data_IF_411542559297
#
_entry.id   IF_411542559297
#
_cell.length_a   1.000
_cell.length_b   1.000
_cell.length_c   1.000
_cell.angle_alpha   90.00
_cell.angle_beta   90.00
_cell.angle_gamma   90.00
#
_symmetry.space_group_name_H-M   'P 1'
#
loop_
_entity.id
_entity.type
_entity.pdbx_description
1 polymer ?
#
# COMPACT_ATOMS: atom_id res chain seq x y z
N UNK A 1 -21.17 1.10 -13.44
CA UNK A 1 -19.84 0.56 -14.30
C UNK A 1 -19.53 -0.64 -14.39
N UNK A 2 -19.58 -1.56 -15.23
CA UNK A 2 -18.87 -2.72 -15.23
C UNK A 2 -17.37 -2.55 -15.44
N UNK A 3 -16.77 -3.27 -14.43
CA UNK A 3 -14.96 -3.01 -14.62
C UNK A 3 -14.66 -3.94 -16.00
N UNK A 4 -13.97 -2.62 -17.32
CA UNK A 4 -14.28 -2.81 -18.14
C UNK A 4 -13.35 -4.06 -18.70
N UNK A 5 -12.69 -4.94 -17.64
CA UNK A 5 -11.58 -5.71 -18.02
C UNK A 5 -11.75 -6.87 -17.03
N UNK A 6 -12.81 -7.29 -16.30
CA UNK A 6 -13.58 -8.52 -15.27
C UNK A 6 -12.63 -9.03 -14.44
N UNK A 7 -11.60 -7.59 -13.90
CA UNK A 7 -11.00 -8.06 -12.77
C UNK A 7 -11.79 -8.08 -11.55
N UNK A 8 -11.36 -8.77 -10.42
CA UNK A 8 -12.17 -9.01 -9.50
C UNK A 8 -10.78 -8.28 -8.40
N UNK A 9 -11.54 -7.22 -7.49
CA UNK A 9 -10.48 -6.54 -6.42
C UNK A 9 -10.78 -6.51 -5.19
N UNK A 10 -9.59 -6.62 -4.37
CA UNK A 10 -9.79 -6.13 -3.16
C UNK A 10 -8.97 -4.79 -2.57
N UNK A 11 -9.78 -4.02 -1.38
CA UNK A 11 -8.56 -3.12 -1.21
C UNK A 11 -8.34 -3.13 0.64
N UNK A 12 -7.43 -2.41 0.66
CA UNK A 12 -6.69 -2.02 1.97
C UNK A 12 -6.60 -0.42 2.52
N UNK A 13 -7.15 -0.43 3.50
CA UNK A 13 -6.80 0.35 4.16
C UNK A 13 -6.03 0.76 5.91
N UNK A 14 -5.22 1.94 6.08
CA UNK A 14 -4.80 1.91 7.39
C UNK A 14 -5.67 2.07 8.81
N UNK A 15 -6.99 2.56 8.55
CA UNK A 15 -8.39 3.08 9.48
C UNK A 15 -9.41 2.75 9.43
N UNK A 16 -10.41 2.76 10.45
CA UNK A 16 -11.49 2.88 10.06
C UNK A 16 -12.07 4.37 9.03
N UNK A 17 -11.36 5.22 9.57
CA UNK A 17 -11.76 7.06 9.00
C UNK A 17 -11.41 6.61 7.37
N UNK A 18 -10.28 6.14 7.18
CA UNK A 18 -10.17 5.31 5.66
C UNK A 18 -10.99 4.68 5.29
N UNK A 19 -11.53 3.30 6.21
CA UNK A 19 -12.24 2.60 5.17
C UNK A 19 -13.87 3.31 4.87
N UNK A 20 -13.97 4.03 5.56
CA UNK A 20 -15.16 5.21 4.94
C UNK A 20 -15.77 5.40 3.99
N UNK A 21 -14.34 5.88 3.47
CA UNK A 21 -14.30 6.33 2.02
C UNK A 21 -13.58 5.82 1.42
N UNK A 22 -13.02 4.46 1.51
CA UNK A 22 -12.50 3.08 0.65
C UNK A 22 -14.25 2.57 0.05
N UNK A 23 -14.63 2.32 1.13
CA UNK A 23 -15.57 1.32 1.24
C UNK A 23 -16.64 1.67 -0.33
N UNK A 24 -17.54 2.73 -0.58
CA UNK A 24 -17.84 3.05 -1.26
C UNK A 24 -17.50 3.60 -2.63
N UNK A 25 -15.81 3.28 -3.14
CA UNK A 25 -15.17 3.65 -4.10
C UNK A 25 -14.80 1.97 -4.60
N UNK A 26 -15.14 1.61 -3.66
CA UNK A 26 -14.59 -0.01 -3.71
C UNK A 26 -16.20 -0.61 -4.30
N UNK A 27 -17.63 -0.35 -3.87
CA UNK A 27 -18.44 -0.71 -4.86
C UNK A 27 -18.73 -0.31 -5.46
N UNK A 28 -18.06 0.77 -6.33
CA UNK A 28 -18.48 1.51 -7.67
C UNK A 28 -18.11 0.62 -8.19
N UNK A 29 -17.03 -0.43 -8.10
CA UNK A 29 -16.00 -1.10 -9.29
C UNK A 29 -16.44 -3.03 -9.06
N UNK A 30 -17.54 -2.85 -8.19
CA UNK A 30 -17.77 -4.34 -8.04
C UNK A 30 -17.26 -4.83 -6.91
N UNK A 31 -16.20 -4.44 -5.81
CA UNK A 31 -15.52 -5.03 -5.06
C UNK A 31 -16.17 -4.79 -3.47
N UNK A 32 -16.41 -5.96 -2.64
CA UNK A 32 -17.07 -6.03 -1.05
C UNK A 32 -15.91 -5.96 -0.53
N UNK A 33 -14.92 -6.24 -0.82
CA UNK A 33 -13.10 -6.64 -0.15
C UNK A 33 -12.92 -5.89 0.57
N UNK A 34 -12.90 -4.72 0.99
CA UNK A 34 -12.18 -4.03 2.07
C UNK A 34 -11.50 -4.11 3.17
N UNK A 35 -10.42 -4.42 3.37
CA UNK A 35 -9.49 -5.04 4.97
C UNK A 35 -8.62 -3.93 5.45
N UNK A 36 -8.93 -3.37 6.63
CA UNK A 36 -8.16 -2.95 7.89
C UNK A 36 -6.80 -3.64 7.41
N UNK A 37 -5.68 -2.95 7.33
CA UNK A 37 -4.14 -3.32 7.54
C UNK A 37 -3.32 -2.13 7.94
N UNK A 38 -2.57 -2.04 9.15
CA UNK A 38 -1.33 -1.01 8.77
C UNK A 38 -0.24 -2.05 8.39
N UNK A 39 0.39 -1.76 7.49
CA UNK A 39 1.69 -2.26 7.22
C UNK A 39 2.61 -2.49 7.78
N UNK A 40 2.51 -1.57 9.36
CA UNK A 40 3.93 -1.81 10.07
C UNK A 40 3.77 -2.90 10.90
N UNK A 41 2.71 -3.80 10.81
CA UNK A 41 1.89 -4.69 11.72
C UNK A 41 1.95 -5.86 10.65
N UNK A 42 3.00 -6.75 10.88
CA UNK A 42 3.20 -8.33 10.35
C UNK A 42 2.03 -9.44 10.32
N UNK A 43 1.37 -8.96 11.33
CA UNK A 43 0.18 -10.18 11.79
C UNK A 43 -1.08 -9.05 10.91
N UNK A 44 -1.25 -8.32 10.93
CA UNK A 44 -2.26 -7.58 10.27
C UNK A 44 -1.80 -7.33 8.68
N UNK A 45 -1.00 -7.62 8.23
CA UNK A 45 -0.64 -7.99 6.72
C UNK A 45 -1.14 -9.46 6.09
N UNK A 46 -0.48 -10.37 7.26
CA UNK A 46 -0.62 -11.99 7.06
C UNK A 46 -2.52 -12.03 6.88
N UNK A 47 -2.98 -11.51 8.44
CA UNK A 47 -4.50 -11.44 8.18
C UNK A 47 -5.53 -11.13 6.91
N UNK A 48 -4.65 -10.32 6.39
CA UNK A 48 -5.30 -9.67 4.87
C UNK A 48 -4.76 -11.22 3.74
N UNK A 49 -4.08 -11.35 3.92
CA UNK A 49 -3.79 -12.66 2.67
C UNK A 49 -4.53 -14.07 3.31
N UNK A 50 -4.45 -14.07 4.53
CA UNK A 50 -5.32 -15.26 4.50
C UNK A 50 -6.83 -15.24 4.44
N UNK A 51 -7.21 -13.64 4.79
CA UNK A 51 -8.66 -13.60 4.06
C UNK A 51 -8.80 -13.67 2.81
N UNK A 52 -7.88 -13.02 2.18
CA UNK A 52 -7.92 -13.25 0.63
C UNK A 52 -7.81 -14.27 -0.52
N UNK A 53 -7.24 -15.53 0.58
CA UNK A 53 -6.65 -16.82 -0.06
C UNK A 53 -8.63 -17.97 0.16
N UNK A 54 -9.39 -17.23 1.53
CA UNK A 54 -10.57 -17.53 1.51
C UNK A 54 -11.25 -17.01 0.13
N UNK A 55 -11.07 -16.33 -0.46
CA UNK A 55 -11.97 -15.14 -1.56
C UNK A 55 -11.46 -15.69 -3.25
N UNK A 56 -10.24 -16.51 -3.00
CA UNK A 56 -9.39 -16.79 -4.54
C UNK A 56 -8.43 -17.62 -4.46
N UNK A 57 -8.21 -18.68 -5.71
CA UNK A 57 -6.92 -19.58 -5.47
C UNK A 57 -5.83 -19.02 -5.61
N UNK A 58 -5.67 -17.46 -6.53
CA UNK A 58 -4.92 -17.27 -7.01
C UNK A 58 -4.64 -15.62 -7.05
N UNK A 59 -3.38 -14.75 -7.34
CA UNK A 59 -3.51 -13.81 -7.12
C UNK A 59 -2.93 -13.25 -8.72
N UNK A 60 -3.59 -12.38 -9.52
CA UNK A 60 -2.70 -12.32 -10.88
C UNK A 60 -1.75 -10.34 -10.52
N UNK A 61 -2.12 -9.56 -9.75
CA UNK A 61 -1.62 -8.56 -9.60
C UNK A 61 -1.95 -7.75 -8.12
N UNK A 62 -0.69 -6.96 -7.47
CA UNK A 62 -0.85 -6.11 -6.60
C UNK A 62 -0.78 -4.56 -7.11
N UNK A 63 -1.33 -3.83 -6.74
CA UNK A 63 -0.66 -2.49 -6.37
C UNK A 63 -0.46 -1.87 -4.99
N UNK A 64 0.76 -1.45 -5.08
CA UNK A 64 1.04 -1.12 -3.80
C UNK A 64 1.38 0.61 -3.62
N UNK A 65 0.26 0.98 -2.87
CA UNK A 65 0.09 2.47 -3.19
C UNK A 65 0.24 3.07 -2.09
N UNK A 66 0.99 2.74 -1.13
CA UNK A 66 0.83 3.14 0.02
C UNK A 66 2.08 4.06 0.78
N UNK A 67 2.28 4.88 0.78
CA UNK A 67 3.34 5.97 1.83
C UNK A 67 2.85 6.88 2.85
N UNK A 68 4.35 7.25 3.74
CA UNK A 68 3.74 7.99 4.75
C UNK A 68 5.24 8.19 5.05
N UNK A 69 5.01 9.70 5.37
CA UNK A 69 6.29 10.75 6.38
C UNK A 69 5.31 11.79 6.72
N UNK A 70 6.03 11.83 8.38
CA UNK A 70 5.47 13.29 9.22
C UNK A 70 5.98 14.68 8.11
N UNK A 71 4.28 15.29 7.96
CA UNK A 71 4.13 15.89 7.23
C UNK A 71 5.06 17.33 7.61
N UNK A 72 5.15 17.28 8.77
CA UNK A 72 5.88 18.21 9.49
C UNK A 72 7.78 18.58 9.36
N UNK A 73 8.21 17.60 9.32
CA UNK A 73 9.68 16.89 8.75
C UNK A 73 9.64 17.25 7.05
N UNK A 74 8.76 16.97 6.65
CA UNK A 74 9.24 17.36 4.79
C UNK A 74 9.55 18.53 4.39
N UNK A 75 9.14 19.89 5.71
CA UNK A 75 9.90 20.84 5.24
C UNK A 75 11.32 20.97 6.09
N UNK A 76 11.76 22.55 5.81
CA UNK A 76 13.31 22.38 6.21
C UNK A 76 14.36 21.67 5.13
N UNK A 77 15.49 21.82 5.95
CA UNK A 77 16.56 20.90 5.44
C UNK A 77 16.54 19.39 5.65
N UNK A 78 16.73 18.55 4.81
CA UNK A 78 16.84 17.18 4.46
C UNK A 78 17.77 16.26 6.09
N UNK A 79 18.36 17.37 6.28
CA UNK A 79 19.67 16.84 7.40
C UNK A 79 19.23 17.13 8.58
N UNK A 80 18.16 17.55 8.83
CA UNK A 80 17.66 17.70 10.22
C UNK A 80 16.18 16.50 10.36
N UNK A 81 15.81 15.53 9.23
CA UNK A 81 14.75 14.71 9.34
C UNK A 81 15.54 13.66 10.91
N UNK A 82 14.51 13.31 11.97
CA UNK A 82 14.68 12.42 12.52
C UNK A 82 15.18 11.36 12.46
N UNK A 83 15.31 10.65 13.56
CA UNK A 83 16.01 8.73 12.93
C UNK A 83 14.54 8.63 13.18
N UNK A 84 13.80 8.96 13.98
CA UNK A 84 12.35 8.04 13.90
C UNK A 84 11.82 8.01 12.60
N UNK A 85 11.14 9.44 12.34
CA UNK A 85 10.64 9.58 11.39
C UNK A 85 11.11 9.08 10.01
N UNK A 86 12.49 9.22 9.67
CA UNK A 86 13.23 8.15 8.50
C UNK A 86 13.37 6.70 8.31
N UNK A 87 13.09 6.43 9.58
CA UNK A 87 12.89 4.80 9.96
C UNK A 87 11.33 4.31 9.39
N UNK A 88 10.79 5.50 10.05
CA UNK A 88 9.09 5.13 9.94
C UNK A 88 8.41 5.42 8.15
N UNK A 89 9.39 6.57 7.69
CA UNK A 89 9.25 6.56 6.16
C UNK A 89 9.70 5.19 5.36
N UNK A 90 10.51 4.76 5.85
CA UNK A 90 11.22 3.93 5.16
C UNK A 90 10.45 2.32 5.44
N UNK A 91 10.12 2.44 6.59
CA UNK A 91 8.93 1.04 6.95
C UNK A 91 8.33 1.03 5.74
N UNK A 92 6.83 1.82 6.26
CA UNK A 92 6.16 2.20 5.67
C UNK A 92 6.11 2.33 4.06
N UNK A 93 6.85 3.19 3.78
CA UNK A 93 6.90 3.80 2.10
C UNK A 93 7.60 2.52 1.15
N UNK A 94 8.58 1.83 2.00
CA UNK A 94 9.65 0.99 1.54
C UNK A 94 9.64 -0.68 1.44
N UNK A 95 10.04 -0.33 2.34
CA UNK A 95 9.87 -2.22 3.13
C UNK A 95 8.73 -2.85 2.84
N UNK A 96 7.34 -2.28 3.43
CA UNK A 96 6.10 -2.47 2.79
C UNK A 96 5.75 -3.21 1.53
N UNK A 97 6.54 -2.76 0.87
CA UNK A 97 6.26 -3.31 -0.74
C UNK A 97 6.99 -5.07 -0.75
N UNK A 98 7.95 -5.01 -0.23
CA UNK A 98 8.85 -6.09 0.06
C UNK A 98 7.93 -7.11 0.67
N UNK A 99 6.97 -6.58 2.07
CA UNK A 99 6.53 -7.18 2.96
C UNK A 99 4.98 -8.03 2.10
N UNK A 100 4.82 -7.25 1.43
CA UNK A 100 3.86 -7.37 0.71
C UNK A 100 3.87 -8.35 -0.74
N UNK A 101 4.77 -7.85 -1.27
CA UNK A 101 5.56 -8.92 -1.91
C UNK A 101 5.47 -10.40 -1.87
N UNK A 102 6.50 -10.30 -0.47
CA UNK A 102 6.61 -11.94 0.27
C UNK A 102 4.96 -12.83 0.54
N UNK A 103 4.22 -12.05 0.71
CA UNK A 103 2.22 -12.76 0.84
C UNK A 103 2.22 -13.12 -0.46
N UNK A 104 2.27 -11.93 -1.28
CA UNK A 104 1.72 -11.94 -2.56
C UNK A 104 2.12 -12.83 -3.61
N UNK A 105 3.46 -13.00 -3.33
CA UNK A 105 4.49 -14.21 -4.28
C UNK A 105 3.98 -15.80 -3.76
N UNK A 106 3.06 -15.90 -2.95
CA UNK A 106 2.55 -17.60 -2.26
C UNK A 106 1.40 -17.65 -2.81
N UNK A 107 0.36 -16.91 -3.46
CA UNK A 107 -0.70 -16.40 -4.58
C UNK A 107 -0.45 -17.11 -5.85
N UNK A 108 0.68 -16.40 -6.32
CA UNK A 108 0.33 -15.76 -7.36
C UNK A 108 1.51 -17.14 -8.45
N UNK A 109 0.29 -18.27 -8.13
CA UNK A 109 1.37 -19.55 -8.46
C UNK A 109 1.50 -19.73 -9.86
N UNK A 110 0.94 -18.74 -10.63
CA UNK A 110 1.15 -19.16 -11.93
C UNK A 110 1.88 -17.72 -13.01
N UNK A 111 2.43 -16.88 -11.70
CA UNK A 111 3.12 -15.49 -11.58
C UNK A 111 1.90 -14.70 -11.64
N UNK A 112 2.16 -13.62 -12.18
CA UNK A 112 1.74 -12.52 -11.64
C UNK A 112 2.97 -11.02 -11.64
N UNK A 113 1.63 -9.77 -11.35
CA UNK A 113 2.96 -8.64 -11.62
C UNK A 113 2.38 -7.67 -10.14
N UNK A 114 4.02 -7.02 -9.74
CA UNK A 114 3.54 -6.25 -9.06
C UNK A 114 4.11 -5.13 -9.40
N UNK A 115 3.00 -3.92 -8.76
CA UNK A 115 3.40 -2.10 -9.28
C UNK A 115 3.66 -1.68 -7.58
N UNK A 116 4.60 -0.60 -7.61
CA UNK A 116 4.21 0.05 -6.52
C UNK A 116 4.15 1.81 -7.35
N UNK A 117 3.84 2.68 -6.61
CA UNK A 117 3.79 3.87 -7.34
C UNK A 117 4.79 4.67 -6.72
N UNK A 118 5.84 5.36 -7.12
CA UNK A 118 7.01 6.30 -6.40
C UNK A 118 6.35 7.70 -6.74
N UNK A 119 7.33 8.52 -6.51
CA UNK A 119 7.36 9.91 -6.14
C UNK A 119 8.36 10.55 -7.59
N UNK A 120 7.66 12.11 -8.11
CA UNK A 120 9.02 12.27 -8.97
C UNK A 120 9.80 13.19 -8.25
N UNK A 121 9.92 13.38 -6.58
CA UNK A 121 11.13 13.16 -6.28
C UNK A 121 12.33 12.67 -5.92
N UNK A 122 11.87 11.15 -6.29
CA UNK A 122 13.14 10.70 -6.88
C UNK A 122 14.10 11.16 -7.71
N UNK A 123 13.82 11.94 -8.37
CA UNK A 123 14.24 12.12 -10.07
C UNK A 123 14.77 13.81 -10.29
N UNK A 124 14.03 14.53 -9.64
CA UNK A 124 14.11 16.04 -9.21
C UNK A 124 13.81 16.40 -7.48
N UNK A 125 14.83 17.33 -7.20
CA UNK A 125 14.17 17.70 -6.04
C UNK A 125 13.16 18.83 -6.18
N UNK A 126 12.40 18.29 -5.33
CA UNK A 126 10.43 19.01 -4.60
C UNK A 126 10.43 19.53 -3.88
N UNK A 127 10.63 20.56 -3.30
CA UNK A 127 10.43 22.10 -2.19
C UNK A 127 9.27 21.25 -1.24
N UNK A 128 10.03 21.19 0.07
CA UNK A 128 9.05 20.67 0.79
C UNK A 128 8.90 18.86 0.71
N UNK A 129 9.82 18.44 0.30
CA UNK A 129 9.25 16.76 0.39
C UNK A 129 10.17 15.99 1.17
N UNK A 130 11.98 16.54 1.62
CA UNK A 130 12.89 15.78 1.92
C UNK A 130 12.87 14.02 1.88
N UNK A 131 12.62 13.51 3.15
CA UNK A 131 12.81 11.96 2.76
C UNK A 131 11.79 11.07 2.10
N UNK A 132 10.63 11.90 1.71
CA UNK A 132 9.74 11.68 0.53
C UNK A 132 10.27 11.60 -1.10
N UNK A 133 10.81 12.11 -0.81
CA UNK A 133 11.94 12.15 -2.35
C UNK A 133 13.01 11.64 -2.46
#
# INVERSE_FOLDING_TARGET
MEFQHGASLAFTCQSEALERRVRPLAEQVGSDIVERCEVEDTAALYAVFEKLAIHWDSLDFVVHAIAYSDKEELKGRYVDTSQENFRRTMDVSCYSFTAVAHHASKMMVDGGSLLSLSFYGAEKVMPNYNVMG
#
